data_IF_988930040538
#
_entry.id   IF_988930040538
#
_cell.length_a   1.000
_cell.length_b   1.000
_cell.length_c   1.000
_cell.angle_alpha   90.00
_cell.angle_beta   90.00
_cell.angle_gamma   90.00
#
_symmetry.space_group_name_H-M   'P 1'
#
loop_
_entity.id
_entity.type
_entity.pdbx_description
1 polymer ?
#
# COMPACT_ATOMS: atom_id res chain seq x y z
N UNK A 1 3.09 -2.70 -12.17
CA UNK A 1 1.72 -1.93 -11.64
C UNK A 1 0.57 -2.07 -12.10
N UNK A 2 1.00 -2.32 -13.66
CA UNK A 2 -0.54 -2.70 -14.38
C UNK A 2 -2.14 -3.93 -13.50
N UNK A 3 -1.76 -4.85 -13.02
CA UNK A 3 -2.48 -5.53 -12.50
C UNK A 3 -3.27 -5.00 -11.33
N UNK A 4 -2.63 -4.30 -10.31
CA UNK A 4 -2.82 -3.35 -9.31
C UNK A 4 -4.07 -2.32 -9.92
N UNK A 5 -3.54 -1.51 -10.71
CA UNK A 5 -4.47 -0.75 -11.24
C UNK A 5 -5.45 -1.34 -11.89
N UNK A 6 -5.67 -1.88 -12.66
CA UNK A 6 -6.72 -2.92 -13.02
C UNK A 6 -7.40 -3.35 -12.22
N UNK A 7 -6.95 -4.24 -11.17
CA UNK A 7 -7.73 -4.51 -10.25
C UNK A 7 -8.88 -3.29 -9.25
N UNK A 8 -7.60 -2.34 -9.19
CA UNK A 8 -8.67 -1.69 -8.36
C UNK A 8 -9.77 -0.92 -9.14
N UNK A 9 -9.22 -0.16 -10.46
CA UNK A 9 -10.68 -0.04 -11.27
C UNK A 9 -11.83 -1.08 -11.31
N UNK A 10 -12.02 -2.38 -11.62
CA UNK A 10 -12.58 -3.02 -10.98
C UNK A 10 -13.46 -3.28 -9.76
N UNK A 11 -12.79 -3.15 -9.09
CA UNK A 11 -13.71 -2.48 -7.43
C UNK A 11 -13.96 -1.29 -7.16
N UNK A 12 -13.53 -0.23 -7.63
CA UNK A 12 -14.10 0.88 -7.01
C UNK A 12 -15.18 1.70 -7.18
N UNK A 13 -16.16 0.67 -7.52
CA UNK A 13 -17.53 0.97 -7.39
C UNK A 13 -18.20 -0.11 -6.10
N UNK A 14 -17.41 -0.75 -5.71
CA UNK A 14 -17.55 -2.01 -4.75
C UNK A 14 -17.00 -1.98 -3.27
N UNK A 15 -15.62 -1.16 -3.49
CA UNK A 15 -15.03 -0.99 -2.61
C UNK A 15 -15.19 0.05 -1.81
N UNK A 16 -15.11 0.29 -0.63
CA UNK A 16 -15.24 2.00 0.01
C UNK A 16 -13.58 2.50 0.22
N UNK A 17 -13.10 1.19 0.92
CA UNK A 17 -11.70 1.35 1.62
C UNK A 17 -10.83 0.09 0.85
N UNK A 18 -9.67 0.73 0.42
CA UNK A 18 -8.22 -0.30 0.12
C UNK A 18 -7.27 0.13 1.12
N UNK A 19 -6.82 -0.87 1.63
CA UNK A 19 -5.69 -1.21 2.39
C UNK A 19 -4.45 -1.87 1.86
N UNK A 20 -3.62 -1.17 1.48
CA UNK A 20 -2.01 -1.38 0.65
C UNK A 20 -1.06 -1.79 2.27
N UNK A 21 -0.57 -2.59 2.17
CA UNK A 21 0.14 -3.06 3.12
C UNK A 21 1.58 -3.55 2.50
N UNK A 22 2.48 -3.10 2.41
CA UNK A 22 4.40 -3.56 1.42
C UNK A 22 5.09 -3.72 2.66
N UNK A 23 5.38 -4.91 2.23
CA UNK A 23 6.83 -5.59 3.19
C UNK A 23 7.59 -4.82 2.89
N UNK A 24 8.85 -4.32 3.70
CA UNK A 24 10.59 -3.57 3.35
C UNK A 24 11.33 -4.89 3.02
N UNK A 25 10.77 -5.64 3.61
CA UNK A 25 11.69 -6.97 3.89
C UNK A 25 11.50 -8.42 2.93
N UNK A 26 12.34 -9.40 2.59
CA UNK A 26 11.63 -10.37 2.20
C UNK A 26 11.69 -11.56 2.97
N UNK A 27 10.87 -12.59 2.99
CA UNK A 27 10.53 -14.15 3.29
C UNK A 27 11.99 -14.50 4.34
N UNK A 28 13.25 -13.92 3.43
CA UNK A 28 15.08 -14.65 4.58
C UNK A 28 15.46 -12.94 5.38
N UNK A 29 14.20 -12.25 5.44
CA UNK A 29 15.40 -10.97 5.86
C UNK A 29 15.60 -9.86 5.19
N UNK A 30 16.09 -10.38 3.97
CA UNK A 30 16.63 -9.39 2.68
C UNK A 30 16.08 -7.87 2.56
N UNK A 31 16.85 -6.91 2.55
CA UNK A 31 15.58 -5.74 2.23
C UNK A 31 15.04 -5.87 0.29
N UNK A 32 14.04 -5.17 0.73
CA UNK A 32 13.16 -5.28 -0.41
C UNK A 32 12.74 -3.90 -0.97
N UNK A 33 13.18 -3.20 -2.21
CA UNK A 33 12.96 -1.90 -2.71
C UNK A 33 11.57 -2.01 -2.52
N UNK A 34 10.71 -1.06 -2.11
CA UNK A 34 9.57 -0.21 -1.60
C UNK A 34 8.93 0.40 -3.37
N UNK A 35 8.10 -0.89 -4.14
CA UNK A 35 7.66 -0.21 -5.74
C UNK A 35 6.61 0.94 -5.61
N UNK A 36 5.69 1.02 -4.58
CA UNK A 36 4.63 1.34 -4.57
C UNK A 36 4.73 2.83 -4.57
N UNK A 37 5.42 3.20 -3.48
CA UNK A 37 5.80 4.61 -3.15
C UNK A 37 6.37 5.56 -4.19
N UNK A 38 6.85 4.86 -5.29
CA UNK A 38 7.63 5.68 -6.55
C UNK A 38 6.43 5.48 -7.72
N UNK A 39 5.58 4.50 -7.81
CA UNK A 39 3.87 4.36 -8.72
C UNK A 39 3.11 5.45 -8.05
N UNK A 40 3.16 6.29 -6.93
CA UNK A 40 1.80 7.01 -6.09
C UNK A 40 1.07 7.94 -7.23
N UNK A 41 2.03 8.91 -8.16
CA UNK A 41 1.05 9.11 -9.33
C UNK A 41 -0.06 8.37 -10.19
N UNK A 42 0.41 6.88 -9.90
CA UNK A 42 -0.71 6.16 -10.42
C UNK A 42 -1.89 5.74 -10.34
N UNK A 43 -1.91 6.15 -8.85
CA UNK A 43 -2.99 5.70 -8.02
C UNK A 43 -3.96 6.85 -7.27
N UNK A 44 -3.75 7.74 -7.86
CA UNK A 44 -4.50 9.57 -7.55
C UNK A 44 -5.91 9.36 -7.37
N UNK A 45 -6.44 8.39 -8.12
CA UNK A 45 -7.76 8.12 -8.45
C UNK A 45 -8.49 7.23 -7.34
N UNK A 46 -7.45 6.65 -6.44
CA UNK A 46 -8.05 5.99 -5.45
C UNK A 46 -7.31 6.37 -3.88
N UNK A 47 -6.19 7.51 -4.04
CA UNK A 47 -5.74 7.90 -3.09
C UNK A 47 -7.11 8.08 -1.34
N UNK A 48 -7.94 9.23 -1.70
CA UNK A 48 -8.98 9.41 -0.77
C UNK A 48 -9.67 8.17 0.01
N UNK A 49 -9.16 6.62 -0.55
CA UNK A 49 -10.18 5.65 0.22
C UNK A 49 -8.72 4.49 0.24
N UNK A 50 -7.51 4.90 0.22
CA UNK A 50 -6.68 4.07 -0.01
C UNK A 50 -5.89 4.45 1.23
N UNK A 51 -5.57 3.88 2.19
CA UNK A 51 -4.57 3.52 3.61
C UNK A 51 -3.06 2.62 3.12
N UNK A 52 -2.11 3.18 2.89
CA UNK A 52 -0.59 2.81 2.96
C UNK A 52 -0.37 2.86 3.62
N UNK A 53 0.65 1.53 3.86
CA UNK A 53 1.64 1.10 4.96
C UNK A 53 2.56 0.33 4.61
N UNK A 54 3.79 0.12 5.52
CA UNK A 54 5.07 -0.79 5.13
C UNK A 54 4.88 -1.52 6.69
N UNK A 55 5.21 -3.32 6.24
CA UNK A 55 5.44 -4.43 7.11
C UNK A 55 6.67 -4.52 7.20
N UNK A 56 6.95 -4.78 8.04
CA UNK A 56 9.13 -4.86 8.46
C UNK A 56 9.55 -4.70 10.18
N UNK A 57 10.37 -5.08 9.99
CA UNK A 57 11.32 -4.59 11.52
C UNK A 57 10.97 -3.92 12.65
N UNK A 58 10.64 -2.65 11.91
CA UNK A 58 9.94 -1.71 12.26
C UNK A 58 8.49 -1.59 12.93
N UNK A 59 7.71 -2.37 13.20
CA UNK A 59 6.34 -2.65 13.09
C UNK A 59 6.12 -2.01 15.16
N UNK A 60 6.68 -1.13 15.40
CA UNK A 60 6.41 -0.59 16.92
C UNK A 60 6.98 1.00 16.97
N UNK A 61 5.53 1.47 16.20
CA UNK A 61 5.13 2.69 16.50
C UNK A 61 3.65 2.96 16.52
N UNK A 62 2.53 2.47 17.05
CA UNK A 62 0.98 2.72 17.29
C UNK A 62 1.12 3.97 17.77
N UNK A 63 0.94 5.41 17.18
CA UNK A 63 0.83 6.20 17.37
C UNK A 63 -0.34 6.21 18.01
N UNK A 64 -0.93 7.14 19.13
CA UNK A 64 -2.67 7.23 19.55
C UNK A 64 -2.71 8.30 18.82
N UNK A 65 -3.65 8.73 17.80
CA UNK A 65 -4.57 9.81 17.16
C UNK A 65 -4.77 10.61 18.46
N UNK A 66 -4.55 12.27 18.92
CA UNK A 66 -4.92 12.80 19.48
C UNK A 66 -6.11 13.45 18.86
#
# INVERSE_FOLDING_TARGET
MDILTIRWKELYPYVTQFVLLESNSTFTGLPKPLFISHYRDQFKFVEPRLTYGTTGEDSREGKPIC
#
